data_IF_567677914811
#
_entry.id   IF_567677914811
#
_cell.length_a   1.000
_cell.length_b   1.000
_cell.length_c   1.000
_cell.angle_alpha   90.00
_cell.angle_beta   90.00
_cell.angle_gamma   90.00
#
_symmetry.space_group_name_H-M   'P 1'
#
loop_
_entity.id
_entity.type
_entity.pdbx_description
1 polymer ?
#
# COMPACT_ATOMS: atom_id res chain seq x y z
N UNK A 1 -25.16 -1.83 -11.17
CA UNK A 1 -23.85 -2.78 -11.30
C UNK A 1 -23.37 -2.55 -12.98
N UNK A 2 -22.38 -2.10 -13.05
CA UNK A 2 -21.57 -1.41 -14.23
C UNK A 2 -21.14 -2.87 -15.09
N UNK A 3 -21.56 -2.08 -16.27
CA UNK A 3 -21.63 -2.88 -17.40
C UNK A 3 -20.39 -2.89 -18.38
N UNK A 4 -19.55 -3.64 -18.77
CA UNK A 4 -18.59 -3.68 -19.77
C UNK A 4 -18.85 -3.45 -21.13
N UNK A 5 -20.57 -2.19 -21.65
CA UNK A 5 -20.19 -1.81 -22.66
C UNK A 5 -19.44 -0.35 -22.73
N UNK A 6 -19.67 0.41 -21.64
CA UNK A 6 -19.19 2.19 -21.31
C UNK A 6 -17.54 2.21 -21.24
N UNK A 7 -16.81 3.15 -22.67
CA UNK A 7 -15.88 2.85 -23.03
C UNK A 7 -14.83 4.16 -22.14
N UNK A 8 -15.33 3.81 -20.23
CA UNK A 8 -15.05 4.56 -19.65
C UNK A 8 -13.41 4.14 -19.08
N UNK A 9 -12.33 4.83 -19.41
CA UNK A 9 -11.02 4.70 -18.89
C UNK A 9 -10.79 5.31 -17.63
N UNK A 10 -10.94 3.90 -16.40
CA UNK A 10 -11.34 4.04 -15.32
C UNK A 10 -9.89 4.69 -14.52
N UNK A 11 -8.65 4.43 -15.08
CA UNK A 11 -7.22 4.63 -14.61
C UNK A 11 -6.32 5.77 -15.37
N UNK A 12 -6.28 6.99 -14.51
CA UNK A 12 -5.59 8.17 -14.86
C UNK A 12 -4.25 8.01 -14.63
N UNK A 13 -3.08 8.40 -15.43
CA UNK A 13 -1.82 8.42 -15.66
C UNK A 13 -1.17 9.95 -15.28
N UNK A 14 0.20 9.56 -15.27
CA UNK A 14 0.17 11.50 -15.69
C UNK A 14 0.08 11.83 -16.50
N UNK A 15 -0.33 13.36 -16.31
CA UNK A 15 -1.13 14.54 -17.80
C UNK A 15 -2.19 13.88 -17.89
N UNK A 16 -2.74 13.28 -17.08
CA UNK A 16 -3.96 12.63 -16.72
C UNK A 16 -4.23 11.95 -18.23
N UNK A 17 -3.57 10.90 -19.10
CA UNK A 17 -3.50 10.53 -19.64
C UNK A 17 -4.78 9.22 -19.12
N UNK A 18 -6.10 8.96 -19.87
CA UNK A 18 -7.01 7.82 -19.60
C UNK A 18 -6.60 6.85 -20.17
N UNK A 19 -6.05 5.63 -20.24
CA UNK A 19 -5.94 4.47 -20.99
C UNK A 19 -7.61 3.70 -21.16
N UNK A 20 -7.96 3.61 -22.37
CA UNK A 20 -9.54 3.10 -22.37
C UNK A 20 -9.36 1.86 -21.88
N UNK A 21 -8.19 0.90 -22.16
CA UNK A 21 -8.17 -0.71 -21.68
C UNK A 21 -6.81 -1.05 -20.77
N UNK A 22 -6.54 -0.76 -19.95
CA UNK A 22 -5.57 -0.99 -18.99
C UNK A 22 -6.31 -2.38 -18.60
N UNK A 23 -5.78 -3.66 -19.01
CA UNK A 23 -5.78 -4.92 -18.46
C UNK A 23 -5.65 -5.51 -17.40
N UNK A 24 -5.87 -6.27 -16.57
CA UNK A 24 -5.06 -6.01 -15.44
C UNK A 24 -3.43 -6.33 -14.85
N UNK A 25 -2.76 -6.31 -16.22
CA UNK A 25 -1.31 -5.72 -15.90
C UNK A 25 -1.18 -4.40 -16.68
N UNK A 26 -1.11 -3.11 -15.67
CA UNK A 26 -0.60 -1.94 -16.67
C UNK A 26 0.77 -1.26 -16.27
N UNK A 27 1.44 -2.11 -15.68
CA UNK A 27 2.94 -1.68 -15.49
C UNK A 27 3.76 -1.01 -16.47
N UNK A 28 3.68 -1.09 -17.27
CA UNK A 28 3.87 -0.43 -18.53
C UNK A 28 3.50 1.22 -18.64
N UNK A 29 2.65 0.84 -18.44
CA UNK A 29 1.72 2.65 -18.21
C UNK A 29 2.05 3.29 -16.89
N UNK A 30 2.45 2.58 -15.88
CA UNK A 30 2.51 3.48 -14.46
C UNK A 30 3.38 3.54 -14.55
N UNK A 31 4.98 2.47 -15.09
CA UNK A 31 5.89 3.25 -16.06
C UNK A 31 6.86 4.53 -16.74
N UNK A 32 5.40 5.46 -17.54
CA UNK A 32 5.88 5.94 -18.17
C UNK A 32 6.01 7.27 -17.23
N UNK A 33 4.80 7.72 -16.85
CA UNK A 33 4.47 9.05 -16.34
C UNK A 33 3.86 8.77 -15.31
N UNK A 34 4.10 9.16 -13.94
CA UNK A 34 3.20 9.43 -12.34
C UNK A 34 2.32 10.03 -12.75
N UNK A 35 1.02 9.90 -11.42
CA UNK A 35 -0.16 10.95 -11.76
C UNK A 35 0.20 12.32 -11.19
N UNK A 36 1.24 12.05 -9.60
CA UNK A 36 1.33 12.64 -8.55
C UNK A 36 3.12 12.98 -8.77
N UNK A 37 3.99 13.30 -9.07
CA UNK A 37 5.31 13.35 -8.64
C UNK A 37 6.17 14.44 -7.58
N UNK A 38 6.32 13.76 -6.85
CA UNK A 38 7.42 14.90 -5.65
C UNK A 38 8.65 15.15 -6.10
N UNK A 39 8.71 16.73 -6.21
CA UNK A 39 9.87 17.21 -6.69
C UNK A 39 10.92 16.50 -5.64
N UNK A 40 12.19 15.96 -5.90
CA UNK A 40 13.09 15.38 -5.36
C UNK A 40 14.03 16.92 -4.79
N UNK A 41 14.29 17.12 -4.15
CA UNK A 41 15.14 18.34 -3.33
C UNK A 41 16.36 18.14 -2.66
N UNK A 42 16.55 17.01 -1.60
CA UNK A 42 17.59 16.22 -0.91
C UNK A 42 17.61 14.66 -0.42
N UNK A 43 18.15 14.42 -0.78
CA UNK A 43 18.08 12.83 -0.26
C UNK A 43 19.39 12.06 0.27
N UNK A 44 19.62 11.17 0.62
CA UNK A 44 20.96 10.52 0.84
C UNK A 44 20.79 9.12 0.52
N UNK A 45 22.06 8.29 0.66
CA UNK A 45 22.64 6.87 -0.43
C UNK A 45 23.24 6.58 0.76
N UNK A 46 22.87 5.64 1.96
CA UNK A 46 23.88 5.13 2.89
C UNK A 46 24.48 4.22 2.11
N UNK A 47 25.46 3.35 1.66
CA UNK A 47 26.36 2.23 1.54
C UNK A 47 27.36 1.35 2.61
N UNK A 48 27.71 0.64 2.76
CA UNK A 48 29.39 -0.34 3.05
C UNK A 48 30.18 0.99 1.97
N UNK A 49 31.32 0.71 2.58
CA UNK A 49 32.25 0.97 1.33
C UNK A 49 32.75 0.19 0.09
N UNK A 50 32.37 -1.03 0.62
CA UNK A 50 32.41 -1.91 -0.36
C UNK A 50 31.42 -1.87 -1.15
N UNK A 51 30.62 -1.71 -1.51
CA UNK A 51 29.34 -1.71 -2.06
C UNK A 51 28.84 0.26 -2.77
N UNK A 52 30.06 1.10 -2.45
CA UNK A 52 29.77 2.56 -3.20
C UNK A 52 30.15 2.47 -4.58
N UNK A 53 30.70 1.65 -5.19
CA UNK A 53 29.88 2.22 -6.63
C UNK A 53 28.74 1.39 -7.14
N UNK A 54 28.41 0.21 -6.55
CA UNK A 54 26.84 0.45 -6.62
C UNK A 54 25.85 1.27 -6.04
N UNK A 55 26.67 2.31 -5.22
CA UNK A 55 25.33 3.46 -4.79
C UNK A 55 25.54 4.15 -5.73
N UNK A 56 26.80 4.67 -6.05
CA UNK A 56 27.05 6.01 -7.13
C UNK A 56 26.44 5.18 -8.33
N UNK A 57 26.31 4.09 -8.88
CA UNK A 57 25.66 3.43 -10.31
C UNK A 57 23.95 3.78 -9.91
N UNK A 58 23.46 3.40 -8.68
CA UNK A 58 21.97 3.70 -8.20
C UNK A 58 21.91 5.35 -8.37
N UNK A 59 22.34 6.34 -7.68
CA UNK A 59 21.91 8.02 -7.50
C UNK A 59 22.16 7.99 -9.32
N UNK A 60 23.17 7.63 -10.36
CA UNK A 60 22.93 7.86 -11.87
C UNK A 60 21.72 7.50 -12.44
N UNK A 61 21.26 5.91 -11.92
CA UNK A 61 20.43 5.48 -12.75
C UNK A 61 19.23 6.14 -12.10
N UNK A 62 19.06 6.43 -10.96
CA UNK A 62 17.74 7.03 -10.35
C UNK A 62 17.65 8.52 -11.01
N UNK A 63 18.09 9.13 -11.09
CA UNK A 63 18.64 10.73 -12.01
C UNK A 63 17.73 10.47 -13.36
N UNK A 64 18.29 9.44 -14.13
CA UNK A 64 17.56 8.77 -15.28
C UNK A 64 16.79 8.13 -15.25
N UNK A 65 16.15 7.44 -14.64
CA UNK A 65 14.74 7.17 -14.51
C UNK A 65 13.70 8.32 -13.84
N UNK A 66 13.37 9.24 -12.90
CA UNK A 66 13.09 10.39 -12.60
C UNK A 66 12.47 11.18 -13.82
N UNK A 67 13.41 11.50 -14.49
CA UNK A 67 13.49 12.45 -15.88
C UNK A 67 11.80 11.97 -16.40
N UNK A 68 11.92 10.64 -16.91
CA UNK A 68 11.12 10.61 -17.37
C UNK A 68 9.31 10.05 -16.87
N UNK A 69 9.67 9.83 -15.73
CA UNK A 69 8.70 9.89 -14.85
C UNK A 69 7.71 11.38 -14.11
N UNK A 70 8.44 12.63 -14.86
CA UNK A 70 8.28 13.93 -14.34
C UNK A 70 8.61 13.82 -13.03
N UNK A 71 9.38 13.33 -12.06
CA UNK A 71 10.00 13.56 -11.12
C UNK A 71 11.07 14.24 -10.91
N UNK A 72 11.00 15.61 -11.04
CA UNK A 72 12.18 16.68 -10.87
C UNK A 72 13.07 16.65 -10.13
N UNK A 73 14.38 16.66 -10.19
CA UNK A 73 15.57 16.36 -8.89
C UNK A 73 16.38 17.43 -9.46
N UNK A 74 17.04 18.21 -8.20
CA UNK A 74 17.05 19.30 -7.97
C UNK A 74 18.70 19.14 -7.55
N UNK A 75 19.08 17.72 -6.91
CA UNK A 75 20.27 17.88 -6.50
C UNK A 75 20.38 16.39 -6.77
N UNK A 76 22.07 15.85 -7.30
CA UNK A 76 22.46 14.93 -7.03
C UNK A 76 22.18 13.56 -5.34
N UNK A 77 21.99 12.48 -5.29
CA UNK A 77 22.08 11.63 -3.80
C UNK A 77 23.46 12.31 -3.29
N UNK A 78 23.02 12.36 -1.68
CA UNK A 78 24.41 12.60 -1.16
C UNK A 78 24.66 10.93 -0.32
N UNK A 79 26.01 10.76 -0.90
CA UNK A 79 26.51 9.52 -0.75
C UNK A 79 27.37 9.15 0.38
N UNK A 80 26.58 8.61 1.72
CA UNK A 80 27.33 8.40 2.98
C UNK A 80 28.03 7.12 3.17
N UNK A 81 29.03 6.32 2.88
CA UNK A 81 29.92 5.51 3.38
C UNK A 81 30.15 5.46 4.57
N UNK A 82 29.81 3.90 4.87
CA UNK A 82 30.08 3.05 5.98
C UNK A 82 31.54 2.48 6.19
N UNK A 83 32.18 2.33 7.47
CA UNK A 83 33.10 1.40 7.43
C UNK A 83 32.78 -0.03 8.03
N UNK A 84 31.29 -0.01 8.55
CA UNK A 84 30.53 -1.64 9.26
C UNK A 84 29.54 -1.76 8.54
N UNK A 85 28.70 -2.94 9.23
CA UNK A 85 27.13 -3.54 8.39
C UNK A 85 26.96 -3.52 9.96
N UNK A 86 26.92 -2.80 10.90
CA UNK A 86 25.83 -3.15 12.35
C UNK A 86 25.09 -2.50 12.09
N UNK A 87 24.33 -2.70 13.66
CA UNK A 87 23.17 -1.70 13.74
C UNK A 87 23.39 -0.21 13.99
N UNK A 88 24.37 -0.16 14.62
CA UNK A 88 24.79 1.46 15.40
C UNK A 88 25.23 2.30 14.06
N UNK A 89 26.19 1.66 13.51
CA UNK A 89 26.58 2.05 12.12
C UNK A 89 25.42 2.74 11.30
N UNK A 90 24.55 1.80 10.98
CA UNK A 90 23.30 2.53 10.37
C UNK A 90 22.86 4.17 10.98
N UNK A 91 22.58 3.63 12.42
CA UNK A 91 21.72 4.62 13.13
C UNK A 91 22.74 5.84 13.59
N UNK A 92 24.19 5.48 13.77
CA UNK A 92 25.02 6.88 13.69
C UNK A 92 25.03 7.49 12.20
N UNK A 93 24.90 7.30 11.18
CA UNK A 93 24.88 8.39 9.76
C UNK A 93 23.63 8.48 10.00
N UNK A 94 22.82 7.67 10.33
CA UNK A 94 21.05 8.40 9.88
C UNK A 94 20.84 9.49 11.48
N UNK A 95 21.72 9.66 12.09
CA UNK A 95 21.28 10.93 13.16
C UNK A 95 22.24 12.11 12.50
N UNK A 96 23.14 11.84 11.76
CA UNK A 96 23.80 13.01 11.31
C UNK A 96 22.91 13.37 9.87
N UNK A 97 21.77 13.06 9.91
CA UNK A 97 20.64 13.60 8.56
C UNK A 97 19.75 14.62 9.38
N UNK A 98 19.40 15.67 8.66
CA UNK A 98 18.52 16.09 9.26
C UNK A 98 17.10 16.05 8.67
N UNK A 99 16.12 15.30 9.06
CA UNK A 99 14.86 15.44 9.41
C UNK A 99 14.18 16.39 8.19
N UNK A 100 13.98 17.33 8.32
CA UNK A 100 13.68 18.46 8.04
C UNK A 100 13.71 18.96 6.72
N UNK A 101 15.39 18.96 6.37
CA UNK A 101 15.26 19.02 4.84
C UNK A 101 16.13 17.18 3.74
N UNK A 102 16.08 16.67 4.56
CA UNK A 102 16.20 15.27 3.72
C UNK A 102 14.96 14.35 3.60
N UNK A 103 14.62 14.54 2.16
CA UNK A 103 12.98 13.78 2.25
C UNK A 103 13.44 12.53 2.01
N UNK A 104 14.06 11.83 1.96
CA UNK A 104 14.27 10.07 1.84
C UNK A 104 15.77 9.76 1.99
N UNK A 105 15.96 8.45 2.95
CA UNK A 105 17.05 7.87 2.47
C UNK A 105 17.12 7.03 2.25
N UNK A 106 17.66 6.26 0.94
CA UNK A 106 18.39 4.87 0.37
C UNK A 106 19.51 4.20 1.27
N UNK A 107 19.10 2.54 1.64
CA UNK A 107 20.20 1.82 2.39
C UNK A 107 20.23 0.74 1.96
N UNK A 108 21.57 0.66 0.92
CA UNK A 108 22.41 -0.46 0.50
C UNK A 108 23.16 -1.36 1.59
N UNK A 109 22.36 -2.00 1.11
CA UNK A 109 22.65 -3.71 2.51
C UNK A 109 23.32 -4.54 1.61
N UNK A 110 24.42 -4.73 2.16
CA UNK A 110 25.43 -6.02 1.41
C UNK A 110 24.57 -7.16 1.55
N UNK A 111 24.18 -7.35 2.65
CA UNK A 111 23.53 -8.91 2.61
C UNK A 111 21.91 -8.52 3.41
N UNK A 112 21.15 -9.84 3.33
CA UNK A 112 19.72 -9.80 4.10
C UNK A 112 20.58 -9.83 5.54
N UNK A 113 19.94 -8.61 6.75
CA UNK A 113 20.00 -9.56 7.84
C UNK A 113 19.01 -8.22 8.72
N UNK A 114 17.83 -9.44 9.08
CA UNK A 114 16.68 -8.23 9.60
C UNK A 114 16.46 -7.60 10.99
N UNK A 115 17.78 -8.33 11.90
CA UNK A 115 18.27 -7.02 13.07
C UNK A 115 18.64 -5.71 12.49
N UNK A 116 19.45 -5.57 11.72
CA UNK A 116 20.07 -4.08 10.94
C UNK A 116 18.57 -3.49 10.08
N UNK A 117 17.96 -4.56 8.95
CA UNK A 117 17.08 -4.28 8.87
C UNK A 117 15.85 -3.57 9.69
N UNK A 118 15.39 -4.19 10.67
CA UNK A 118 14.35 -3.46 11.76
C UNK A 118 15.26 -2.60 13.10
N UNK A 119 16.22 -2.50 13.08
CA UNK A 119 16.99 -1.26 13.75
C UNK A 119 16.92 -0.04 12.81
N UNK A 120 17.53 -0.17 11.28
CA UNK A 120 17.17 1.21 10.20
C UNK A 120 15.79 1.37 10.49
N UNK A 121 14.69 0.41 10.26
CA UNK A 121 13.36 1.05 10.23
C UNK A 121 12.50 1.41 11.77
N UNK A 122 12.96 1.38 12.88
CA UNK A 122 12.52 1.50 13.60
C UNK A 122 13.05 2.82 14.13
N UNK A 123 14.42 3.10 13.97
CA UNK A 123 15.11 4.46 14.00
C UNK A 123 14.66 5.45 12.95
N UNK A 124 14.59 5.28 11.46
CA UNK A 124 14.12 6.02 10.52
C UNK A 124 12.10 6.12 10.69
N UNK A 125 11.63 5.81 11.64
CA UNK A 125 9.98 5.93 12.23
C UNK A 125 9.93 6.90 13.50
N UNK A 126 11.11 6.58 14.47
CA UNK A 126 10.90 6.80 15.81
C UNK A 126 11.84 7.62 16.48
N UNK A 127 13.08 7.86 16.13
CA UNK A 127 14.21 8.64 16.39
C UNK A 127 14.57 9.63 15.27
N UNK A 128 14.20 9.51 13.88
CA UNK A 128 15.03 10.62 12.51
C UNK A 128 14.40 10.62 11.77
N UNK A 129 12.33 10.19 11.82
CA UNK A 129 11.53 10.40 11.07
C UNK A 129 11.95 10.95 9.27
N UNK A 130 12.17 10.18 8.79
CA UNK A 130 12.65 10.25 7.15
C UNK A 130 12.20 9.43 6.66
N UNK A 131 11.52 8.83 5.67
CA UNK A 131 11.40 8.03 4.52
C UNK A 131 12.48 7.19 3.79
N UNK A 132 12.30 6.20 4.51
CA UNK A 132 13.69 5.01 3.86
C UNK A 132 13.38 3.98 3.06
N UNK A 133 14.25 3.60 2.25
CA UNK A 133 14.03 2.32 1.08
C UNK A 133 15.80 1.60 1.40
N UNK A 134 15.32 0.30 1.52
CA UNK A 134 16.50 -0.80 1.71
C UNK A 134 16.40 -1.13 0.53
N UNK A 135 17.64 -1.23 0.23
CA UNK A 135 17.98 -2.45 -0.93
C UNK A 135 19.25 -2.84 -1.03
N UNK A 136 18.65 -4.44 -1.37
CA UNK A 136 19.87 -5.74 -1.39
C UNK A 136 21.28 -5.15 -2.46
N UNK A 137 22.48 -5.09 -1.51
CA UNK A 137 23.21 -4.76 -2.76
C UNK A 137 23.08 -5.99 -4.46
N UNK A 138 22.75 -7.43 -4.01
CA UNK A 138 22.95 -8.12 -4.82
C UNK A 138 21.51 -8.04 -5.60
N UNK A 139 20.45 -6.59 -5.16
CA UNK A 139 20.24 -6.13 -6.56
C UNK A 139 20.31 -5.44 -7.56
N UNK A 140 21.20 -4.91 -7.09
CA UNK A 140 21.84 -4.02 -8.25
C UNK A 140 22.88 -4.15 -8.41
N UNK A 141 23.49 -5.64 -8.81
CA UNK A 141 24.30 -6.14 -9.49
C UNK A 141 24.28 -6.72 -10.34
N UNK A 142 22.79 -6.69 -10.78
CA UNK A 142 22.82 -7.10 -12.65
C UNK A 142 22.40 -5.96 -13.40
N UNK A 143 23.29 -5.52 -14.37
CA UNK A 143 23.41 -4.58 -15.40
C UNK A 143 22.22 -4.14 -15.74
N UNK A 144 22.10 -5.63 -16.83
CA UNK A 144 21.05 -5.33 -17.94
C UNK A 144 19.61 -5.50 -17.02
N UNK A 145 19.29 -5.39 -15.86
CA UNK A 145 18.21 -5.41 -14.71
C UNK A 145 18.09 -3.89 -14.08
N UNK A 146 19.11 -3.31 -14.38
CA UNK A 146 19.59 -2.39 -13.51
C UNK A 146 18.20 -1.29 -13.50
N UNK A 147 17.86 -0.86 -14.78
CA UNK A 147 17.28 0.19 -15.06
C UNK A 147 15.55 0.20 -14.73
N UNK A 148 15.35 -1.08 -15.29
CA UNK A 148 13.53 -1.87 -14.59
C UNK A 148 13.91 -1.72 -13.13
N UNK A 149 14.80 -2.33 -12.56
CA UNK A 149 14.78 -2.11 -10.81
C UNK A 149 15.06 -1.09 -10.44
N UNK A 150 15.59 -0.03 -10.37
CA UNK A 150 15.77 1.28 -10.28
C UNK A 150 14.25 1.83 -10.65
N UNK A 151 13.90 1.75 -11.65
CA UNK A 151 12.62 2.46 -12.24
C UNK A 151 11.44 2.10 -10.47
N UNK A 152 11.08 0.40 -10.72
CA UNK A 152 10.34 0.46 -9.48
C UNK A 152 10.49 0.63 -8.14
N UNK A 153 11.92 1.05 -7.92
CA UNK A 153 12.46 1.71 -6.59
C UNK A 153 11.52 3.04 -6.70
N UNK A 154 12.37 3.95 -7.71
CA UNK A 154 11.57 5.26 -7.79
C UNK A 154 10.52 5.24 -7.65
N UNK A 155 9.33 4.83 -8.36
CA UNK A 155 7.82 4.46 -8.25
C UNK A 155 7.63 4.14 -6.48
N UNK A 156 8.35 3.50 -5.80
CA UNK A 156 8.19 3.09 -4.52
C UNK A 156 8.38 4.67 -3.42
N UNK A 157 9.30 5.15 -4.02
CA UNK A 157 9.92 6.02 -3.12
C UNK A 157 8.57 7.40 -3.55
N UNK A 158 8.76 7.72 -4.72
CA UNK A 158 7.49 8.62 -4.99
C UNK A 158 6.08 8.53 -4.39
N UNK A 159 5.83 7.29 -3.98
CA UNK A 159 5.02 7.00 -3.14
C UNK A 159 5.08 7.46 -1.31
N UNK A 160 6.41 7.08 -1.19
CA UNK A 160 6.47 7.18 -0.08
C UNK A 160 6.86 8.77 0.62
N UNK A 161 6.89 9.53 -0.29
CA UNK A 161 7.12 11.00 -0.36
C UNK A 161 5.75 11.58 0.00
N UNK A 162 4.52 10.93 -0.83
CA UNK A 162 3.62 11.16 -0.49
C UNK A 162 2.99 11.32 -2.23
N UNK A 163 3.70 10.75 -2.80
CA UNK A 163 3.42 10.95 -4.43
C UNK A 163 2.11 10.04 -4.74
N UNK A 164 1.79 10.15 -5.96
CA UNK A 164 0.55 9.02 -6.20
C UNK A 164 1.06 8.71 -7.90
N UNK A 165 0.76 7.28 -8.27
CA UNK A 165 1.48 6.75 -9.43
C UNK A 165 0.62 6.88 -10.58
N UNK A 166 -0.54 6.66 -10.39
CA UNK A 166 -2.03 6.51 -11.00
C UNK A 166 -3.20 7.10 -10.11
N UNK A 167 -4.85 6.93 -10.65
CA UNK A 167 -5.39 7.78 -10.16
C UNK A 167 -6.86 6.40 -10.64
N UNK A 168 -8.13 6.58 -9.96
CA UNK A 168 -9.41 5.53 -10.03
C UNK A 168 -9.95 6.48 -10.00
N UNK A 169 -10.52 6.83 -11.33
CA UNK A 169 -12.14 7.42 -11.61
C UNK A 169 -13.18 7.41 -11.50
N UNK A 170 -13.81 7.23 -10.11
CA UNK A 170 -14.79 7.07 -10.05
C UNK A 170 -15.73 8.36 -10.54
N UNK A 171 -17.18 7.63 -10.80
CA UNK A 171 -17.90 8.41 -10.90
C UNK A 171 -18.82 9.10 -9.54
N UNK A 172 -18.19 8.87 -8.88
CA UNK A 172 -19.16 8.99 -7.47
C UNK A 172 -19.15 10.99 -7.23
N UNK A 173 -20.30 11.30 -6.76
CA UNK A 173 -20.85 12.34 -6.76
C UNK A 173 -20.63 12.91 -4.95
N UNK A 174 -20.65 11.75 -4.27
CA UNK A 174 -20.17 11.51 -2.80
C UNK A 174 -18.72 11.57 -2.28
N UNK A 175 -18.66 12.21 -1.23
CA UNK A 175 -17.14 12.08 -0.88
C UNK A 175 -17.51 10.32 -0.04
N UNK A 176 -16.68 9.68 -0.24
CA UNK A 176 -16.27 7.85 0.48
C UNK A 176 -14.69 7.95 0.65
N UNK A 177 -15.13 7.58 1.82
CA UNK A 177 -13.97 7.17 2.52
C UNK A 177 -13.89 5.59 2.58
N UNK A 178 -12.85 5.05 1.51
CA UNK A 178 -12.29 4.05 1.57
C UNK A 178 -11.40 3.52 3.09
N UNK A 179 -12.05 2.41 3.78
CA UNK A 179 -11.21 2.12 4.77
C UNK A 179 -10.58 0.40 4.50
N UNK A 180 -9.21 0.19 4.67
CA UNK A 180 -9.10 -0.81 4.79
C UNK A 180 -8.41 -1.13 6.47
N UNK A 181 -8.94 -2.87 6.90
CA UNK A 181 -8.41 -2.94 8.49
C UNK A 181 -7.84 -4.83 8.11
N UNK A 182 -6.77 -4.86 8.13
CA UNK A 182 -5.95 -6.16 8.59
C UNK A 182 -4.99 -5.97 10.43
N UNK A 183 -5.06 -7.71 10.46
CA UNK A 183 -4.69 -7.73 12.05
C UNK A 183 -3.09 -8.59 11.57
N UNK A 184 -2.00 -8.35 12.05
CA UNK A 184 -0.73 -9.11 12.10
C UNK A 184 -1.05 -9.86 13.69
N UNK A 185 -1.37 -11.30 14.02
CA UNK A 185 -0.93 -11.81 14.82
C UNK A 185 0.99 -12.73 15.14
N UNK A 186 1.12 -12.81 15.97
CA UNK A 186 2.21 -13.58 16.13
C UNK A 186 1.31 -15.10 16.10
N UNK A 187 2.02 -15.80 15.66
CA UNK A 187 1.67 -17.41 15.66
C UNK A 187 1.51 -18.47 17.16
N UNK A 188 2.88 -17.66 17.32
CA UNK A 188 3.45 -17.85 19.01
C UNK A 188 2.78 -17.46 19.94
N UNK A 189 2.05 -16.35 20.02
CA UNK A 189 1.36 -15.64 20.75
C UNK A 189 1.98 -14.91 21.92
N UNK A 190 3.51 -14.26 21.37
CA UNK A 190 4.11 -14.21 22.09
C UNK A 190 4.50 -12.53 22.34
N UNK A 191 4.20 -12.01 21.00
CA UNK A 191 3.93 -10.37 20.78
C UNK A 191 2.18 -10.20 20.58
N UNK A 192 2.12 -8.92 21.16
CA UNK A 192 0.97 -8.94 20.76
C UNK A 192 0.29 -8.67 19.77
N UNK A 193 -0.66 -8.45 19.68
CA UNK A 193 -1.24 -9.09 18.31
C UNK A 193 -1.37 -7.04 17.49
N UNK A 194 -1.62 -7.25 15.86
CA UNK A 194 -1.14 -5.18 15.72
C UNK A 194 -2.36 -5.01 15.14
N UNK A 195 -2.86 -4.71 14.95
CA UNK A 195 -4.23 -3.70 13.75
C UNK A 195 -3.72 -2.78 13.51
N UNK A 196 -3.86 -2.51 12.12
CA UNK A 196 -3.67 -1.39 10.93
C UNK A 196 -4.88 -1.15 10.41
N UNK A 197 -5.17 0.53 10.51
CA UNK A 197 -6.07 1.11 9.55
C UNK A 197 -5.95 1.89 8.54
N UNK A 198 -6.22 1.42 7.50
CA UNK A 198 -5.84 2.40 6.44
C UNK A 198 -7.33 3.33 5.87
N UNK A 199 -7.35 4.80 6.06
CA UNK A 199 -8.10 5.46 4.88
C UNK A 199 -7.99 6.12 4.15
N UNK A 200 -8.80 6.04 2.95
CA UNK A 200 -8.60 7.05 1.65
C UNK A 200 -9.02 8.55 2.14
N UNK A 201 -8.20 9.52 1.75
CA UNK A 201 -8.66 11.16 1.70
C UNK A 201 -9.37 11.40 0.83
N UNK A 202 -9.28 10.81 -0.46
CA UNK A 202 -10.11 11.69 -1.73
C UNK A 202 -10.70 10.46 -2.35
N UNK A 203 -11.58 10.91 -3.08
CA UNK A 203 -12.21 9.87 -4.09
C UNK A 203 -11.34 9.08 -5.38
N UNK A 204 -10.26 9.66 -5.69
CA UNK A 204 -9.34 9.51 -6.34
C UNK A 204 -8.30 7.67 -6.30
N UNK A 205 -8.63 7.65 -4.80
CA UNK A 205 -8.02 6.78 -3.37
C UNK A 205 -6.12 6.72 -4.07
N UNK A 206 -5.86 8.32 -3.90
CA UNK A 206 -4.29 8.52 -4.64
C UNK A 206 -3.77 9.07 -2.92
N UNK A 207 -4.64 9.66 -1.97
CA UNK A 207 -4.31 9.72 -0.53
C UNK A 207 -4.91 8.97 0.34
N UNK A 208 -3.82 8.52 1.64
CA UNK A 208 -4.18 7.70 2.39
C UNK A 208 -3.90 8.16 4.10
N UNK A 209 -4.77 8.03 4.89
CA UNK A 209 -4.05 7.88 6.25
C UNK A 209 -4.10 6.52 6.87
N UNK A 210 -3.00 6.52 7.47
CA UNK A 210 -2.70 5.15 8.49
C UNK A 210 -2.64 5.13 9.54
N UNK A 211 -3.02 4.01 10.22
CA UNK A 211 -2.74 4.03 12.11
C UNK A 211 -2.58 2.92 12.48
N UNK A 212 -1.44 2.57 13.35
CA UNK A 212 -1.19 0.95 14.09
C UNK A 212 -1.65 1.06 15.01
N UNK A 213 -1.99 -0.11 15.64
CA UNK A 213 -2.48 -0.09 17.20
C UNK A 213 -1.90 -1.51 17.51
N UNK A 214 -1.47 -1.74 18.84
CA UNK A 214 -0.94 -3.16 18.75
C UNK A 214 -1.85 -3.28 20.49
N UNK A 215 -2.12 -4.58 20.44
CA UNK A 215 -2.82 -5.05 21.98
C UNK A 215 -2.64 -6.74 22.31
N UNK A 216 -3.11 -6.89 23.34
CA UNK A 216 -2.55 -8.34 23.91
C UNK A 216 -4.22 -9.05 23.58
N UNK A 217 -4.71 -8.64 23.78
CA UNK A 217 -6.44 -9.02 23.89
C UNK A 217 -7.09 -8.34 22.95
N UNK A 218 -8.07 -9.52 22.33
CA UNK A 218 -9.11 -8.79 21.28
C UNK A 218 -10.18 -7.43 21.39
N UNK A 219 -10.47 -7.40 22.70
CA UNK A 219 -11.16 -6.22 23.26
C UNK A 219 -9.89 -4.83 23.20
N UNK A 220 -8.91 -5.00 23.32
CA UNK A 220 -7.91 -3.88 23.18
C UNK A 220 -7.99 -3.35 21.81
N UNK A 221 -7.67 -4.31 20.92
CA UNK A 221 -7.83 -3.96 19.52
C UNK A 221 -8.75 -3.33 18.65
N UNK A 222 -10.55 -3.81 19.36
CA UNK A 222 -11.88 -3.67 19.12
C UNK A 222 -11.60 -2.16 19.74
N UNK A 223 -11.41 -1.87 20.60
CA UNK A 223 -11.27 -0.44 21.53
C UNK A 223 -10.63 0.55 20.48
N UNK A 224 -9.23 -0.03 20.25
CA UNK A 224 -8.53 0.80 19.11
C UNK A 224 -8.99 1.24 18.25
N UNK A 225 -9.51 0.20 17.59
CA UNK A 225 -10.83 0.67 15.84
C UNK A 225 -11.23 1.56 16.16
N UNK A 226 -11.61 1.96 16.87
CA UNK A 226 -12.99 3.22 17.03
C UNK A 226 -12.25 4.44 17.45
N UNK A 227 -10.61 4.25 18.20
CA UNK A 227 -10.43 5.77 18.11
C UNK A 227 -9.02 5.99 16.71
N UNK A 228 -8.74 4.70 16.21
CA UNK A 228 -8.75 4.84 14.81
C UNK A 228 -9.26 5.45 13.56
N UNK A 229 -10.64 5.26 13.62
CA UNK A 229 -11.41 5.48 12.68
C UNK A 229 -11.93 7.02 13.48
N UNK A 230 -12.24 7.17 14.54
CA UNK A 230 -12.07 8.58 14.91
C UNK A 230 -10.99 9.49 14.30
N UNK A 231 -9.90 9.10 14.66
CA UNK A 231 -8.74 10.17 13.94
C UNK A 231 -8.79 10.45 12.39
N UNK A 232 -8.87 8.96 11.74
CA UNK A 232 -9.31 9.22 10.26
C UNK A 232 -10.57 10.05 9.91
N UNK A 233 -11.56 10.18 10.66
CA UNK A 233 -12.64 10.69 9.92
C UNK A 233 -12.12 12.45 10.41
N UNK A 234 -11.54 12.76 11.45
CA UNK A 234 -11.20 14.07 11.55
C UNK A 234 -9.84 14.31 10.95
N UNK A 235 -9.29 13.70 10.25
CA UNK A 235 -8.23 13.93 9.69
C UNK A 235 -8.77 14.27 8.16
N UNK A 236 -9.76 13.67 7.72
CA UNK A 236 -10.29 13.15 6.65
C UNK A 236 -11.00 15.20 6.80
N UNK A 237 -11.86 15.09 7.66
CA UNK A 237 -12.44 16.89 7.51
C UNK A 237 -11.55 18.03 7.12
N UNK A 238 -10.41 17.44 7.96
CA UNK A 238 -9.31 18.66 8.01
C UNK A 238 -8.66 19.12 6.77
N UNK A 239 -8.26 18.75 5.72
CA UNK A 239 -8.22 18.15 4.44
C UNK A 239 -9.27 17.99 3.41
N UNK A 240 -10.32 17.87 4.32
CA UNK A 240 -11.78 18.07 2.79
C UNK A 240 -12.84 19.14 3.05
N UNK A 241 -12.20 19.48 4.34
CA UNK A 241 -13.47 21.13 5.29
C UNK A 241 -14.63 20.00 5.58
N UNK A 242 -14.80 18.70 5.45
CA UNK A 242 -16.12 18.06 5.06
C UNK A 242 -15.79 16.43 6.11
N UNK A 243 -16.85 16.31 6.72
CA UNK A 243 -16.70 14.72 7.07
C UNK A 243 -17.27 13.92 5.42
N UNK A 244 -17.08 12.18 6.06
CA UNK A 244 -17.55 11.49 4.45
C UNK A 244 -18.75 11.59 4.35
N UNK A 245 -19.87 11.38 3.26
CA UNK A 245 -20.89 11.25 2.99
C UNK A 245 -21.39 9.52 2.93
N UNK A 246 -20.08 8.71 3.07
CA UNK A 246 -20.18 7.34 2.63
C UNK A 246 -18.92 7.00 3.22
N UNK A 247 -19.15 5.53 4.67
CA UNK A 247 -17.59 4.89 4.70
C UNK A 247 -17.98 3.46 4.41
N UNK A 248 -16.98 3.09 3.97
CA UNK A 248 -16.96 1.61 3.06
C UNK A 248 -15.70 0.77 4.05
N UNK A 249 -16.05 0.10 4.60
CA UNK A 249 -14.80 -0.64 5.38
C UNK A 249 -14.55 -2.06 4.86
N UNK A 250 -13.90 -2.98 4.54
CA UNK A 250 -13.18 -3.87 4.32
C UNK A 250 -12.37 -4.22 5.21
N UNK A 251 -12.49 -5.26 6.03
CA UNK A 251 -11.38 -6.14 7.03
C UNK A 251 -11.21 -7.19 6.44
N UNK A 252 -9.77 -7.22 6.17
CA UNK A 252 -9.31 -8.26 5.71
C UNK A 252 -9.15 -9.82 6.79
N UNK A 253 -9.59 -10.93 6.66
CA UNK A 253 -9.98 -11.99 7.27
C UNK A 253 -10.82 -12.15 8.24
N UNK A 254 -10.77 -13.50 8.52
CA UNK A 254 -11.95 -13.78 8.82
C UNK A 254 -12.68 -15.24 8.14
N UNK A 255 -12.37 -16.16 9.37
CA UNK A 255 -12.54 -18.01 8.84
C UNK A 255 -14.22 -17.87 9.37
N UNK A 256 -14.81 -18.70 9.07
CA UNK A 256 -16.31 -18.71 9.42
C UNK A 256 -16.88 -18.74 11.07
N UNK A 257 -15.70 -18.63 11.80
CA UNK A 257 -15.75 -19.60 13.49
C UNK A 257 -15.63 -17.42 14.06
N UNK A 258 -15.18 -16.87 13.08
CA UNK A 258 -14.68 -15.87 13.69
C UNK A 258 -15.54 -14.23 13.42
N UNK A 259 -16.61 -14.65 12.66
CA UNK A 259 -17.54 -13.64 11.87
C UNK A 259 -18.34 -13.10 13.28
N UNK A 260 -18.81 -13.67 13.97
CA UNK A 260 -19.92 -13.55 15.18
C UNK A 260 -19.13 -12.07 15.74
N UNK A 261 -17.54 -12.41 16.08
CA UNK A 261 -16.52 -11.55 17.12
C UNK A 261 -16.74 -10.39 16.35
N UNK A 262 -16.34 -10.53 15.18
CA UNK A 262 -15.70 -8.97 14.27
C UNK A 262 -16.98 -8.58 14.19
N UNK A 263 -18.67 -9.14 13.86
CA UNK A 263 -19.49 -8.19 14.10
C UNK A 263 -20.03 -7.82 15.03
N UNK A 264 -19.65 -8.78 16.32
CA UNK A 264 -20.06 -7.92 17.67
C UNK A 264 -19.35 -7.02 18.43
N UNK A 265 -18.23 -7.31 17.93
CA UNK A 265 -16.90 -6.36 18.51
C UNK A 265 -16.08 -4.83 17.55
N UNK A 266 -15.37 -5.33 16.32
CA UNK A 266 -14.83 -5.00 15.88
C UNK A 266 -16.19 -3.82 14.85
N UNK A 267 -16.96 -3.90 14.69
CA UNK A 267 -17.62 -3.61 13.32
C UNK A 267 -19.00 -2.30 14.55
N UNK A 268 -19.07 -3.01 16.04
CA UNK A 268 -19.79 -1.69 16.36
C UNK A 268 -18.99 -1.06 17.17
N UNK A 269 -17.79 -0.98 17.43
CA UNK A 269 -17.30 0.12 18.00
C UNK A 269 -16.65 0.98 16.57
N UNK A 270 -16.35 0.64 15.02
CA UNK A 270 -16.42 1.42 13.97
C UNK A 270 -17.65 2.21 13.66
N UNK A 271 -18.79 1.94 14.18
CA UNK A 271 -19.93 2.21 14.39
C UNK A 271 -20.45 3.69 14.78
N UNK A 272 -19.58 3.42 16.57
CA UNK A 272 -19.99 4.22 17.61
C UNK A 272 -19.37 5.33 16.83
N UNK A 273 -17.83 5.45 15.90
CA UNK A 273 -17.00 6.26 15.98
C UNK A 273 -17.73 6.97 14.58
N UNK A 274 -18.12 6.27 13.78
CA UNK A 274 -19.03 6.98 12.82
C UNK A 274 -20.18 7.71 13.28
N UNK A 275 -21.13 7.02 14.05
CA UNK A 275 -21.97 7.95 14.75
C UNK A 275 -21.78 8.81 15.26
N UNK A 276 -20.61 8.89 16.39
CA UNK A 276 -19.86 10.30 16.69
C UNK A 276 -19.98 11.42 15.84
N UNK A 277 -19.03 10.96 14.53
CA UNK A 277 -18.40 12.23 13.99
C UNK A 277 -19.06 12.21 12.53
N UNK A 278 -19.97 11.79 12.39
CA UNK A 278 -20.19 11.54 10.80
C UNK A 278 -21.86 11.43 10.86
N UNK A 279 -22.58 11.66 11.52
CA UNK A 279 -24.03 10.59 11.82
C UNK A 279 -24.58 10.34 10.60
N UNK A 280 -25.06 11.60 9.54
CA UNK A 280 -25.00 11.31 8.49
C UNK A 280 -24.61 10.51 7.55
N UNK A 281 -23.31 10.06 7.71
CA UNK A 281 -22.67 9.23 6.80
C UNK A 281 -23.19 7.69 6.63
N UNK A 282 -23.44 7.02 5.15
CA UNK A 282 -23.93 5.50 5.41
C UNK A 282 -22.59 4.84 5.43
N UNK A 283 -22.64 4.20 5.97
CA UNK A 283 -21.64 3.02 6.49
C UNK A 283 -21.99 1.49 6.20
N UNK A 284 -20.67 1.21 5.57
CA UNK A 284 -20.67 -0.26 4.98
C UNK A 284 -19.44 -1.46 5.15
N UNK A 285 -20.21 -2.44 5.75
CA UNK A 285 -18.93 -3.38 6.23
C UNK A 285 -18.92 -4.15 5.28
N UNK A 286 -17.79 -4.80 5.17
CA UNK A 286 -17.05 -6.05 4.04
C UNK A 286 -15.82 -6.81 4.22
N UNK A 287 -16.24 -8.26 4.94
CA UNK A 287 -15.02 -9.12 4.96
C UNK A 287 -14.76 -9.51 4.20
N UNK A 288 -13.45 -9.43 3.72
CA UNK A 288 -12.49 -10.47 2.50
C UNK A 288 -12.14 -11.20 2.95
N UNK A 289 -11.90 -12.70 2.63
CA UNK A 289 -11.78 -13.49 3.13
C UNK A 289 -10.59 -14.32 1.98
N UNK A 290 -9.34 -14.30 1.95
CA UNK A 290 -8.91 -14.17 0.63
C UNK A 290 -8.41 -16.26 0.34
N UNK A 291 -8.40 -16.68 1.87
CA UNK A 291 -8.20 -17.91 1.64
C UNK A 291 -8.78 -19.11 1.86
N UNK A 292 -9.89 -18.96 0.89
CA UNK A 292 -11.03 -20.19 0.93
C UNK A 292 -10.98 -21.45 -0.09
N UNK A 293 -11.45 -22.39 0.07
CA UNK A 293 -11.32 -23.65 0.16
C UNK A 293 -12.44 -23.57 -1.83
N UNK A 294 -12.92 -22.96 -1.92
CA UNK A 294 -13.90 -23.02 -3.21
C UNK A 294 -13.11 -22.34 -4.19
N UNK A 295 -13.23 -23.33 -5.58
CA UNK A 295 -12.06 -23.31 -6.54
C UNK A 295 -13.24 -22.76 -7.45
N UNK A 296 -13.48 -21.75 -8.52
CA UNK A 296 -14.30 -20.90 -9.85
C UNK A 296 -13.22 -21.25 -11.05
N UNK A 297 -13.78 -22.34 -12.40
CA UNK A 297 -13.86 -22.30 -13.70
C UNK A 297 -14.29 -21.93 -14.51
N UNK A 298 -13.62 -21.70 -15.54
CA UNK A 298 -14.64 -21.62 -17.11
C UNK A 298 -14.62 -22.98 -17.75
N UNK A 299 -15.83 -23.44 -17.94
CA UNK A 299 -15.78 -24.63 -18.72
C UNK A 299 -16.13 -23.92 -19.94
N UNK A 300 -15.14 -24.75 -21.38
CA UNK A 300 -14.74 -24.28 -22.16
C UNK A 300 -15.17 -25.55 -23.05
N UNK A 301 -15.54 -26.58 -22.61
CA UNK A 301 -16.38 -27.76 -22.93
C UNK A 301 -15.01 -28.54 -23.56
N UNK A 302 -14.97 -29.30 -24.88
CA UNK A 302 -13.89 -29.97 -25.00
C UNK A 302 -12.74 -29.63 -24.89
N UNK A 303 -12.12 -27.96 -24.79
CA UNK A 303 -11.25 -27.82 -24.55
C UNK A 303 -10.91 -27.94 -22.80
N UNK A 304 -11.75 -28.32 -22.22
CA UNK A 304 -11.73 -28.26 -20.95
C UNK A 304 -11.77 -27.20 -20.07
N UNK A 305 -11.05 -26.74 -19.01
CA UNK A 305 -11.66 -26.13 -17.96
C UNK A 305 -10.17 -24.85 -17.96
N UNK A 306 -10.72 -23.74 -17.82
CA UNK A 306 -10.04 -22.48 -17.78
C UNK A 306 -9.67 -21.77 -16.30
N UNK A 307 -8.93 -21.10 -16.00
CA UNK A 307 -9.08 -19.77 -14.98
C UNK A 307 -9.84 -18.70 -15.61
N UNK A 308 -10.40 -18.58 -14.61
CA UNK A 308 -11.30 -17.17 -14.56
C UNK A 308 -10.54 -15.95 -15.04
N UNK A 309 -11.03 -15.02 -15.46
CA UNK A 309 -10.34 -13.98 -15.56
C UNK A 309 -10.81 -12.39 -14.62
N UNK A 310 -10.00 -11.87 -14.50
CA UNK A 310 -9.95 -10.46 -13.67
C UNK A 310 -11.17 -9.84 -13.78
N UNK A 311 -11.95 -9.57 -12.73
CA UNK A 311 -13.46 -8.60 -12.82
C UNK A 311 -14.37 -10.02 -13.20
N UNK A 312 -14.48 -11.41 -13.04
CA UNK A 312 -15.33 -12.58 -13.01
C UNK A 312 -15.99 -12.25 -11.41
N UNK A 313 -17.18 -12.62 -11.18
CA UNK A 313 -18.40 -12.56 -10.01
C UNK A 313 -19.29 -13.50 -10.22
N UNK A 314 -19.14 -13.89 -8.69
CA UNK A 314 -19.85 -15.31 -8.74
C UNK A 314 -20.88 -14.63 -7.20
N UNK A 315 -21.96 -14.35 -7.60
CA UNK A 315 -22.94 -13.41 -6.58
C UNK A 315 -24.37 -14.24 -6.04
N UNK A 316 -24.05 -15.44 -7.04
CA UNK A 316 -25.55 -16.41 -6.46
C UNK A 316 -24.65 -18.32 -6.23
N UNK A 317 -26.14 -18.81 -6.25
CA UNK A 317 -25.91 -20.56 -6.60
C UNK A 317 -25.22 -21.38 -5.18
N UNK A 318 -23.82 -20.83 -5.56
CA UNK A 318 -22.74 -21.10 -4.23
C UNK A 318 -22.27 -20.13 -3.37
N UNK A 319 -22.84 -18.79 -3.16
CA UNK A 319 -23.31 -18.11 -2.09
C UNK A 319 -24.14 -18.15 -0.93
N UNK A 320 -23.91 -17.84 0.30
CA UNK A 320 -24.16 -18.27 1.68
C UNK A 320 -26.15 -17.54 1.82
N UNK A 321 -27.33 -18.49 1.92
CA UNK A 321 -27.98 -18.45 1.80
C UNK A 321 -28.46 -17.28 2.83
N UNK A 322 -27.83 -17.12 4.01
CA UNK A 322 -28.04 -16.13 5.18
C UNK A 322 -27.38 -14.39 5.23
N UNK A 323 -26.18 -14.81 4.21
CA UNK A 323 -25.41 -13.88 4.17
C UNK A 323 -25.52 -12.89 2.50
N UNK A 324 -25.18 -11.40 2.58
CA UNK A 324 -24.62 -10.86 1.62
C UNK A 324 -23.43 -10.96 0.93
N UNK A 325 -23.25 -11.97 0.35
CA UNK A 325 -21.66 -12.45 -0.04
C UNK A 325 -21.60 -12.41 -1.24
N UNK A 326 -20.17 -12.67 -2.15
CA UNK A 326 -19.83 -12.93 -3.24
C UNK A 326 -18.38 -13.25 -3.21
N UNK A 327 -18.07 -14.09 -4.80
CA UNK A 327 -17.02 -14.25 -4.97
C UNK A 327 -16.47 -13.23 -5.95
N UNK A 328 -15.11 -12.37 -6.14
CA UNK A 328 -14.52 -11.86 -7.21
C UNK A 328 -13.42 -12.81 -7.20
N UNK A 329 -12.90 -12.92 -8.80
CA UNK A 329 -11.48 -12.54 -9.18
C UNK A 329 -10.98 -11.25 -9.44
N UNK A 330 -10.12 -11.19 -8.59
CA UNK A 330 -9.49 -9.37 -8.80
C UNK A 330 -8.33 -9.95 -9.76
N UNK A 331 -7.10 -10.86 -9.57
CA UNK A 331 -5.74 -11.18 -9.85
C UNK A 331 -5.45 -11.96 -11.05
N UNK A 332 -4.94 -11.93 -11.74
CA UNK A 332 -4.27 -13.54 -12.60
C UNK A 332 -3.36 -13.96 -12.33
N UNK A 333 -3.53 -15.10 -12.58
CA UNK A 333 -2.39 -15.69 -11.77
C UNK A 333 -1.66 -16.40 -13.13
N UNK A 334 -0.18 -16.60 -13.34
CA UNK A 334 0.86 -16.85 -14.25
C UNK A 334 1.11 -18.50 -14.20
N UNK A 335 1.17 -18.97 -13.43
CA UNK A 335 1.26 -20.00 -13.18
C UNK A 335 0.57 -20.91 -11.78
N UNK A 336 -0.23 -22.21 -12.00
CA UNK A 336 -1.27 -22.43 -10.86
C UNK A 336 -2.82 -21.09 -10.84
N UNK A 337 -3.46 -22.77 -10.58
CA UNK A 337 -5.06 -21.76 -10.21
C UNK A 337 -5.56 -20.41 -9.41
N UNK A 338 -6.30 -19.83 -9.48
CA UNK A 338 -7.03 -18.70 -9.00
C UNK A 338 -7.30 -19.13 -7.99
N UNK A 339 -6.95 -19.06 -6.67
CA UNK A 339 -7.54 -18.86 -5.00
C UNK A 339 -8.58 -17.87 -5.40
#
# INVERSE_FOLDING_TARGET
MWREGDGWSWLSFGDRVNLPKAGPDFSREAGLSVYDPIEVKRYAVISTQRDSDKAKRFIEMYQQVSKPLGIKMMQLGTLVTLRGFMPHDFNNALRGLDPNTTQFVVIIMPMQRDDVYAAIKKFCVADCPIPSQCILSKTLGNEKRLRSIVLKIALQINCKLGGSLWALQMPLKEQVMFVGIDAAHDPLKKDPSTVCLVASLNNECTKYYSKAASGRVHQEMAESLRGMLEDAINYFQSVRHRVPDRIIVFRDGGSVGAMEHIEKTEMEQLMQAQQKLAPDASFTFAVVAKRIPQRFFLDQGRKGFDNLQPGSVVDNTVTRRHYFDFYMVSQQVRQVSST
#
